data_IF_670815812246
#
_entry.id   IF_670815812246
#
_cell.length_a   1.000
_cell.length_b   1.000
_cell.length_c   1.000
_cell.angle_alpha   90.00
_cell.angle_beta   90.00
_cell.angle_gamma   90.00
#
_symmetry.space_group_name_H-M   'P 1'
#
loop_
_entity.id
_entity.type
_entity.pdbx_description
1 polymer ?
#
# COMPACT_ATOMS: atom_id res chain seq x y z
N UNK A 1 13.81 -61.07 -0.65
CA UNK A 1 12.78 -59.65 -0.65
C UNK A 1 13.85 -58.82 -0.78
N UNK A 2 13.27 -57.72 -2.47
CA UNK A 2 14.05 -56.79 -2.40
C UNK A 2 14.16 -55.73 -1.17
N UNK A 3 14.20 -54.67 -0.69
CA UNK A 3 13.95 -53.63 0.06
C UNK A 3 13.94 -52.70 -0.70
N UNK A 4 12.68 -51.88 -1.43
CA UNK A 4 12.93 -50.75 -1.98
C UNK A 4 12.82 -49.27 -0.91
N UNK A 5 13.72 -48.92 -0.39
CA UNK A 5 13.64 -47.55 -0.08
C UNK A 5 13.18 -46.43 -0.76
N UNK A 6 12.29 -45.83 -0.52
CA UNK A 6 11.80 -44.45 -0.96
C UNK A 6 12.70 -43.17 -0.39
N UNK A 7 13.91 -42.91 -1.25
CA UNK A 7 14.67 -41.99 -0.95
C UNK A 7 14.34 -40.71 -1.91
N UNK A 8 14.51 -39.30 -1.39
CA UNK A 8 13.84 -38.28 -2.27
C UNK A 8 12.87 -37.10 -1.79
N UNK A 9 11.74 -37.80 -0.81
CA UNK A 9 10.80 -37.90 -0.73
C UNK A 9 10.73 -36.31 0.12
N UNK A 10 11.53 -36.73 1.36
CA UNK A 10 12.24 -35.35 2.47
C UNK A 10 12.93 -34.43 1.52
N UNK A 11 13.21 -34.41 0.52
CA UNK A 11 14.20 -33.02 -0.54
C UNK A 11 13.36 -32.46 -0.92
N UNK A 12 12.09 -33.27 -1.59
CA UNK A 12 10.79 -32.70 -2.05
C UNK A 12 9.79 -32.14 -1.43
N UNK A 13 9.76 -32.60 0.13
CA UNK A 13 8.94 -32.23 0.83
C UNK A 13 9.47 -30.89 1.36
N UNK A 14 10.83 -30.55 1.58
CA UNK A 14 11.83 -29.43 1.93
C UNK A 14 11.55 -28.17 0.59
N UNK A 15 11.56 -29.22 -0.39
CA UNK A 15 11.77 -28.21 -1.71
C UNK A 15 10.22 -27.29 -1.78
N UNK A 16 8.97 -28.01 -1.48
CA UNK A 16 7.61 -27.42 -1.57
C UNK A 16 7.63 -26.80 -0.26
N UNK A 17 8.23 -26.83 0.82
CA UNK A 17 8.04 -25.86 1.70
C UNK A 17 8.88 -24.61 1.60
N UNK A 18 9.84 -24.57 0.86
CA UNK A 18 10.64 -23.23 0.64
C UNK A 18 10.00 -23.03 -0.38
N UNK A 19 9.46 -23.23 -1.44
CA UNK A 19 8.90 -22.66 -2.63
C UNK A 19 7.36 -21.78 -2.09
N UNK A 20 6.68 -22.18 -0.84
CA UNK A 20 5.37 -21.57 -0.40
C UNK A 20 6.24 -20.86 -0.02
N UNK A 21 7.09 -20.77 1.16
CA UNK A 21 8.14 -19.35 2.19
C UNK A 21 8.45 -18.96 0.66
N UNK A 22 8.78 -18.86 -0.10
CA UNK A 22 9.84 -17.89 -1.63
C UNK A 22 8.03 -17.23 -1.86
N UNK A 23 7.21 -17.68 -1.79
CA UNK A 23 6.01 -17.48 -2.89
C UNK A 23 5.29 -16.25 -1.26
N UNK A 24 5.41 -16.09 -0.49
CA UNK A 24 4.82 -15.62 0.39
C UNK A 24 5.60 -14.63 0.69
N UNK A 25 6.82 -14.61 0.70
CA UNK A 25 7.90 -13.26 0.65
C UNK A 25 7.83 -12.61 -0.59
N UNK A 26 7.45 -13.09 -1.64
CA UNK A 26 7.58 -12.44 -3.39
C UNK A 26 6.13 -11.81 -3.48
N UNK A 27 5.12 -12.69 -2.72
CA UNK A 27 3.85 -11.66 -2.69
C UNK A 27 3.34 -10.16 -1.55
N UNK A 28 4.51 -10.32 -0.41
CA UNK A 28 4.24 -9.68 0.75
C UNK A 28 5.34 -8.33 -0.08
N UNK A 29 6.12 -8.16 -0.90
CA UNK A 29 7.21 -7.52 -2.01
C UNK A 29 6.08 -6.61 -2.65
N UNK A 30 5.65 -7.83 -3.30
CA UNK A 30 4.74 -7.17 -4.64
C UNK A 30 3.50 -5.77 -4.22
N UNK A 31 3.18 -6.78 -3.42
CA UNK A 31 1.60 -5.64 -2.67
C UNK A 31 2.13 -4.54 -2.37
N UNK A 32 3.19 -4.55 -1.40
CA UNK A 32 3.82 -3.49 -1.03
C UNK A 32 4.25 -2.52 -2.38
N UNK A 33 4.98 -2.90 -3.30
CA UNK A 33 5.74 -1.79 -4.58
C UNK A 33 4.23 -1.93 -4.84
N UNK A 34 3.05 -2.09 -5.77
CA UNK A 34 1.88 -1.67 -5.62
C UNK A 34 1.75 -0.42 -5.30
N UNK A 35 1.29 -0.41 -3.76
CA UNK A 35 1.08 0.54 -2.56
C UNK A 35 2.13 1.40 -2.76
N UNK A 36 3.21 1.44 -2.80
CA UNK A 36 4.29 2.63 -3.14
C UNK A 36 3.62 3.66 -4.57
N UNK A 37 3.14 3.05 -5.75
CA UNK A 37 2.79 3.56 -7.08
C UNK A 37 1.41 4.65 -6.26
N UNK A 38 0.81 3.80 -5.82
CA UNK A 38 -0.56 4.86 -4.91
C UNK A 38 -0.25 6.29 -4.03
N UNK A 39 1.25 5.88 -3.40
CA UNK A 39 1.87 6.43 -2.32
C UNK A 39 2.23 7.81 -3.22
N UNK A 40 2.88 7.32 -3.93
CA UNK A 40 3.28 8.90 -5.24
C UNK A 40 2.57 9.32 -6.16
N UNK A 41 1.32 8.53 -6.08
CA UNK A 41 0.30 9.28 -7.06
C UNK A 41 -0.43 10.25 -5.77
N UNK A 42 -0.75 10.05 -4.74
CA UNK A 42 -0.75 10.94 -3.43
C UNK A 42 -0.51 11.73 -3.39
N UNK A 43 1.23 11.64 -3.34
CA UNK A 43 2.31 13.10 -3.03
C UNK A 43 2.31 13.83 -5.04
N UNK A 44 1.16 13.51 -5.93
CA UNK A 44 1.07 13.90 -6.63
C UNK A 44 -0.23 15.25 -6.88
N UNK A 45 -1.25 14.05 -6.79
CA UNK A 45 -2.96 14.34 -6.86
C UNK A 45 -3.37 15.29 -5.63
N UNK A 46 -2.84 15.08 -4.65
CA UNK A 46 -3.41 15.43 -3.28
C UNK A 46 -3.45 17.41 -2.97
N UNK A 47 -3.90 17.92 -2.50
CA UNK A 47 -4.33 19.04 -2.78
C UNK A 47 -3.13 19.63 -1.43
N UNK A 48 -2.74 21.00 -1.95
CA UNK A 48 -1.63 21.36 -0.97
C UNK A 48 -1.59 22.64 -1.19
N UNK A 49 -1.44 23.31 0.80
CA UNK A 49 -1.31 24.77 0.69
C UNK A 49 -0.34 25.41 0.12
N UNK A 50 -0.44 26.73 -0.19
CA UNK A 50 0.97 27.48 -0.53
C UNK A 50 1.92 27.62 0.38
N UNK A 51 1.31 27.42 2.33
CA UNK A 51 2.52 27.24 2.89
C UNK A 51 1.83 26.59 3.90
N UNK A 52 2.65 25.53 4.71
CA UNK A 52 2.02 24.58 5.80
C UNK A 52 2.37 24.87 6.63
N UNK A 53 1.42 24.77 7.72
CA UNK A 53 1.22 25.82 8.94
C UNK A 53 2.02 25.08 10.06
N UNK A 54 2.87 25.50 11.00
CA UNK A 54 3.51 25.18 12.10
C UNK A 54 2.58 24.48 13.01
N UNK A 55 3.20 23.76 13.72
CA UNK A 55 2.46 23.37 15.18
C UNK A 55 2.33 24.64 16.29
N UNK A 56 1.21 25.14 16.56
CA UNK A 56 0.80 25.94 17.99
C UNK A 56 0.31 25.55 18.95
N UNK A 57 -0.23 26.18 20.34
CA UNK A 57 -0.46 25.57 21.17
C UNK A 57 -1.47 24.93 21.21
N UNK A 58 -2.79 25.42 20.12
CA UNK A 58 -4.24 25.00 20.16
C UNK A 58 -4.14 23.92 19.03
N UNK A 59 -3.15 23.71 18.08
CA UNK A 59 -2.59 22.61 17.21
C UNK A 59 -1.61 22.25 16.78
N UNK A 60 -1.09 21.47 17.90
CA UNK A 60 0.19 20.72 18.78
C UNK A 60 0.14 20.09 17.36
N UNK A 61 -0.67 19.17 16.39
CA UNK A 61 -0.82 18.06 15.29
C UNK A 61 -0.21 18.25 13.95
N UNK A 62 0.14 19.88 14.14
CA UNK A 62 -0.03 20.16 13.12
C UNK A 62 2.10 20.36 12.65
N UNK A 63 2.62 19.61 11.65
CA UNK A 63 4.15 19.69 11.60
C UNK A 63 4.94 20.27 10.23
N UNK A 64 4.05 21.63 9.85
CA UNK A 64 4.68 22.60 9.08
C UNK A 64 4.87 21.83 7.68
N UNK A 65 4.48 20.37 7.47
CA UNK A 65 4.61 19.31 6.44
C UNK A 65 3.16 19.20 5.86
N UNK A 66 3.43 18.94 4.43
CA UNK A 66 2.31 18.62 3.67
C UNK A 66 1.62 17.19 3.95
N UNK A 67 0.48 16.90 3.96
CA UNK A 67 -0.26 15.55 4.24
C UNK A 67 -0.11 14.79 3.03
N UNK A 68 -0.10 15.55 1.52
CA UNK A 68 0.28 15.09 0.12
C UNK A 68 1.75 14.04 0.21
N UNK A 69 2.75 14.59 1.25
CA UNK A 69 4.37 13.92 0.62
C UNK A 69 4.06 12.98 2.06
N UNK A 70 3.01 12.51 3.04
CA UNK A 70 2.76 11.44 3.97
C UNK A 70 1.68 11.28 3.66
N UNK A 71 1.50 10.25 3.00
CA UNK A 71 0.66 9.16 2.60
C UNK A 71 1.25 7.90 3.48
N UNK A 72 0.60 7.55 4.04
CA UNK A 72 1.44 6.23 4.39
C UNK A 72 0.83 4.86 3.66
N UNK A 73 1.56 4.02 3.56
CA UNK A 73 1.49 2.40 3.42
C UNK A 73 1.65 1.72 4.83
N UNK A 74 0.33 1.11 4.37
CA UNK A 74 0.44 -0.22 6.38
C UNK A 74 1.68 -1.39 6.07
N UNK A 75 1.60 -2.07 6.87
CA UNK A 75 1.90 -3.23 7.07
C UNK A 75 0.78 -4.22 6.13
N UNK A 76 1.22 -5.15 5.92
CA UNK A 76 0.73 -6.31 4.57
C UNK A 76 -0.25 -7.01 5.87
N UNK A 77 -1.81 -6.74 5.76
CA UNK A 77 -2.63 -7.33 5.92
C UNK A 77 -2.94 -8.57 4.64
N UNK A 78 -3.76 -9.87 5.77
CA UNK A 78 -4.30 -10.83 4.90
C UNK A 78 -5.88 -10.73 5.18
N UNK A 79 -6.58 -11.30 4.20
CA UNK A 79 -8.23 -11.33 4.51
C UNK A 79 -8.37 -12.30 3.41
N UNK A 80 -8.87 -13.85 3.75
CA UNK A 80 -9.41 -14.53 3.23
C UNK A 80 -8.20 -15.09 2.27
N UNK A 81 -7.00 -15.12 3.04
CA UNK A 81 -6.12 -15.65 1.98
C UNK A 81 -5.46 -14.57 1.13
N UNK A 82 -6.14 -13.50 0.89
CA UNK A 82 -5.83 -12.52 0.31
C UNK A 82 -4.87 -11.33 0.56
N UNK A 83 -3.43 -11.09 0.16
CA UNK A 83 -3.02 -9.81 0.88
C UNK A 83 -2.66 -8.96 0.57
N UNK A 84 -3.18 -7.94 1.10
CA UNK A 84 -3.74 -6.27 0.44
C UNK A 84 -2.53 -5.50 1.80
N UNK A 85 -2.48 -3.95 1.00
CA UNK A 85 -2.05 -2.74 1.90
C UNK A 85 -3.29 -1.85 2.07
N UNK A 86 -2.86 -1.09 2.71
CA UNK A 86 -3.74 -0.17 2.75
C UNK A 86 -2.79 1.22 2.93
N UNK A 87 -3.10 2.37 1.67
CA UNK A 87 -2.23 3.18 1.36
C UNK A 87 -3.10 4.97 1.87
N UNK A 88 -2.78 6.07 2.07
CA UNK A 88 -3.61 6.97 2.53
C UNK A 88 -3.80 7.07 3.81
N UNK A 89 -4.70 7.69 3.83
CA UNK A 89 -5.29 7.64 5.01
C UNK A 89 -6.71 7.29 5.78
N UNK A 90 -6.69 6.20 6.06
CA UNK A 90 -7.74 5.51 6.84
C UNK A 90 -8.51 6.25 7.54
N UNK A 91 -10.14 5.79 7.71
CA UNK A 91 -10.43 6.17 9.08
C UNK A 91 -10.38 6.28 10.52
N UNK A 92 -9.73 5.17 10.53
CA UNK A 92 -9.10 5.32 12.07
C UNK A 92 -7.56 5.90 12.23
N UNK A 93 -7.12 6.82 11.15
CA UNK A 93 -6.02 7.52 11.09
C UNK A 93 -6.17 8.77 12.12
N UNK A 94 -5.09 8.64 13.03
CA UNK A 94 -4.97 9.78 14.11
C UNK A 94 -3.65 10.61 14.24
N UNK A 95 -2.90 10.43 13.08
CA UNK A 95 -1.08 10.86 12.80
C UNK A 95 -1.70 12.67 12.45
N UNK A 96 -0.62 13.58 12.20
CA UNK A 96 -0.27 14.78 11.94
C UNK A 96 -1.52 14.97 10.77
N UNK A 97 -1.48 14.31 9.51
CA UNK A 97 -1.90 14.13 8.58
C UNK A 97 -3.53 13.55 8.14
N UNK A 98 -4.13 13.36 9.47
CA UNK A 98 -5.48 12.95 9.64
C UNK A 98 -6.67 13.73 9.04
N UNK A 99 -6.76 14.43 8.54
CA UNK A 99 -8.05 15.52 8.09
C UNK A 99 -7.49 15.59 6.36
N UNK A 100 -6.48 14.85 5.96
CA UNK A 100 -6.74 14.47 4.02
C UNK A 100 -7.67 13.14 4.30
N UNK A 101 -8.57 12.96 5.66
CA UNK A 101 -9.32 11.87 4.85
C UNK A 101 -10.60 13.01 4.39
N UNK A 102 -10.90 13.73 5.27
CA UNK A 102 -12.10 13.99 5.23
C UNK A 102 -12.16 15.31 3.84
N UNK A 103 -10.70 15.53 3.23
CA UNK A 103 -10.62 16.40 2.22
C UNK A 103 -10.90 15.88 1.29
N UNK A 104 -10.74 14.41 1.19
CA UNK A 104 -11.24 13.33 -0.28
C UNK A 104 -12.83 13.41 -0.55
N UNK A 105 -13.34 13.05 1.03
CA UNK A 105 -15.05 12.98 0.68
C UNK A 105 -15.70 14.11 1.42
N UNK A 106 -15.05 15.38 0.90
CA UNK A 106 -15.65 16.63 1.30
C UNK A 106 -15.87 16.79 2.79
N UNK A 107 -15.61 18.20 2.70
CA UNK A 107 -15.78 19.10 4.22
C UNK A 107 -16.96 19.78 3.94
N UNK A 108 -17.74 20.26 5.14
CA UNK A 108 -18.85 21.08 5.11
C UNK A 108 -18.92 22.43 4.37
N UNK A 109 -17.40 22.68 3.46
CA UNK A 109 -17.23 24.31 3.47
C UNK A 109 -16.86 23.71 1.96
N UNK A 110 -16.68 22.78 1.56
CA UNK A 110 -16.69 21.97 -0.05
C UNK A 110 -17.79 20.86 0.00
N UNK A 111 -18.53 20.41 0.15
CA UNK A 111 -19.28 19.20 0.15
C UNK A 111 -18.92 18.89 -1.49
N UNK A 112 -18.66 17.64 -1.57
CA UNK A 112 -18.71 16.78 -3.02
C UNK A 112 -20.00 16.65 -3.42
N UNK A 113 -20.39 16.95 -4.47
CA UNK A 113 -20.63 16.73 -5.75
C UNK A 113 -20.60 17.95 -6.72
N UNK A 114 -20.17 17.41 -8.25
CA UNK A 114 -19.96 16.41 -8.88
C UNK A 114 -18.45 16.01 -9.45
N UNK A 115 -17.45 16.28 -8.68
CA UNK A 115 -16.04 15.72 -9.05
C UNK A 115 -15.58 14.85 -7.96
N UNK A 116 -15.16 13.17 -8.57
CA UNK A 116 -14.47 12.50 -8.13
C UNK A 116 -13.22 13.13 -7.19
N UNK A 117 -13.46 12.70 -5.47
CA UNK A 117 -11.82 12.84 -5.07
C UNK A 117 -10.36 12.83 -5.18
N UNK A 118 -9.33 12.85 -4.60
CA UNK A 118 -8.18 13.25 -5.13
C UNK A 118 -7.99 12.10 -5.43
N UNK A 119 -8.51 10.92 -3.84
CA UNK A 119 -7.79 9.47 -3.77
C UNK A 119 -8.57 8.42 -4.89
N UNK A 120 -9.61 8.71 -5.38
CA UNK A 120 -10.16 8.08 -6.81
C UNK A 120 -9.05 8.26 -7.84
N UNK A 121 -8.94 9.49 -8.26
CA UNK A 121 -8.00 9.89 -9.34
C UNK A 121 -6.64 9.09 -8.98
N UNK A 122 -5.98 9.07 -7.99
CA UNK A 122 -4.91 8.28 -7.77
C UNK A 122 -4.97 6.85 -8.25
N UNK A 123 -6.03 6.51 -7.64
CA UNK A 123 -6.37 4.74 -7.78
C UNK A 123 -6.58 4.18 -9.63
N UNK A 124 -7.06 5.24 -10.23
CA UNK A 124 -7.57 5.14 -11.10
C UNK A 124 -6.20 5.58 -12.59
N UNK A 125 -5.58 6.36 -11.89
CA UNK A 125 -4.24 6.70 -12.36
C UNK A 125 -3.18 5.51 -12.48
N UNK A 126 -3.32 4.98 -11.47
CA UNK A 126 -2.44 4.49 -10.88
C UNK A 126 -2.49 2.21 -11.30
N UNK A 127 -3.45 2.40 -11.51
CA UNK A 127 -4.23 0.61 -10.98
C UNK A 127 -3.36 -0.22 -12.35
N UNK A 128 -3.08 0.35 -13.62
CA UNK A 128 -2.18 -0.26 -14.34
C UNK A 128 -0.61 -0.38 -14.16
N UNK A 129 0.25 0.62 -13.47
CA UNK A 129 1.15 1.19 -13.01
C UNK A 129 1.43 -0.03 -11.78
N UNK A 130 0.64 0.02 -10.74
CA UNK A 130 0.75 -0.97 -9.54
C UNK A 130 1.10 -2.66 -9.94
N UNK A 131 -0.09 -3.10 -10.72
CA UNK A 131 0.00 -4.40 -11.43
C UNK A 131 1.42 -4.56 -11.88
N UNK A 132 2.11 -3.46 -12.53
CA UNK A 132 3.28 -3.94 -13.20
C UNK A 132 4.17 -3.83 -12.37
N UNK A 133 4.25 -2.89 -11.55
CA UNK A 133 5.27 -2.72 -10.07
C UNK A 133 5.18 -4.06 -9.20
N UNK A 134 4.18 -4.80 -9.21
CA UNK A 134 3.54 -5.76 -8.56
C UNK A 134 4.19 -7.53 -9.67
N UNK A 135 3.80 -7.13 -10.91
CA UNK A 135 4.37 -8.26 -11.77
C UNK A 135 5.80 -8.37 -11.61
N UNK A 136 6.80 -6.83 -11.64
CA UNK A 136 8.47 -6.85 -11.69
C UNK A 136 8.88 -7.33 -10.28
N UNK A 137 8.22 -7.96 -9.63
CA UNK A 137 8.05 -7.61 -8.01
C UNK A 137 8.31 -9.64 -8.17
N UNK A 138 7.00 -9.78 -8.84
CA UNK A 138 6.72 -11.23 -8.36
C UNK A 138 8.17 -12.08 -9.34
N UNK A 139 8.48 -11.70 -10.52
CA UNK A 139 9.25 -12.28 -11.83
C UNK A 139 10.72 -11.92 -10.96
N UNK A 140 10.81 -10.71 -10.48
CA UNK A 140 12.09 -11.04 -9.85
C UNK A 140 12.51 -11.43 -8.66
N UNK A 141 11.30 -12.00 -8.25
CA UNK A 141 11.65 -12.82 -6.71
C UNK A 141 11.54 -13.78 -6.98
N UNK A 142 10.53 -14.79 -8.13
CA UNK A 142 10.55 -15.85 -8.05
C UNK A 142 11.08 -16.40 -9.28
N UNK A 143 12.24 -15.51 -10.10
CA UNK A 143 12.84 -16.57 -11.50
C UNK A 143 12.25 -16.22 -12.63
N UNK A 144 10.79 -15.99 -12.59
CA UNK A 144 10.00 -16.17 -13.91
C UNK A 144 10.57 -15.17 -14.86
#
# INVERSE_FOLDING_TARGET
MANMELQGMTELMLKVQQMGRKGASAQTKAVKAGGKVFQEGFSREAPRSRSPRKATVKQSWRTGQHGADNAKISAVKSKEGVKYVNVGWLKGDNSPFFYMKFQNWGTSKMPHPPKKGFAEKVVMAGERESLRAMRNVLKQELML
#
